data_IF_954885958954
#
_entry.id   IF_954885958954
#
_cell.length_a   1.000
_cell.length_b   1.000
_cell.length_c   1.000
_cell.angle_alpha   90.00
_cell.angle_beta   90.00
_cell.angle_gamma   90.00
#
_symmetry.space_group_name_H-M   'P 1'
#
loop_
_entity.id
_entity.type
_entity.pdbx_description
1 polymer ?
#
# COMPACT_ATOMS: atom_id res chain seq x y z
N UNK A 1 -8.93 18.67 -28.59
CA UNK A 1 -8.27 17.49 -26.89
C UNK A 1 -8.18 16.05 -26.94
N UNK A 2 -9.15 14.94 -27.43
CA UNK A 2 -8.85 13.47 -27.71
C UNK A 2 -6.97 13.26 -28.31
N UNK A 3 -6.45 14.03 -29.17
CA UNK A 3 -5.44 13.87 -29.76
C UNK A 3 -4.15 14.08 -28.74
N UNK A 4 -4.54 15.27 -28.14
CA UNK A 4 -3.30 15.27 -26.52
C UNK A 4 -3.77 14.16 -25.62
N UNK A 5 -4.90 13.89 -25.77
CA UNK A 5 -5.12 12.22 -24.44
C UNK A 5 -4.79 11.11 -25.20
N UNK A 6 -4.58 10.96 -26.08
CA UNK A 6 -3.75 10.06 -27.16
C UNK A 6 -1.92 9.92 -27.08
N UNK A 7 -1.62 11.31 -27.30
CA UNK A 7 0.02 11.24 -27.61
C UNK A 7 -0.05 11.03 -26.18
N UNK A 8 -0.69 11.74 -24.90
CA UNK A 8 -0.44 12.01 -23.78
C UNK A 8 0.08 9.66 -23.11
N UNK A 9 -1.18 8.97 -23.45
CA UNK A 9 -1.38 7.88 -23.54
C UNK A 9 0.25 7.35 -24.26
N UNK A 10 0.51 7.55 -25.55
CA UNK A 10 1.83 6.93 -26.44
C UNK A 10 2.89 7.15 -25.51
N UNK A 11 3.07 8.58 -24.80
CA UNK A 11 4.14 8.91 -24.37
C UNK A 11 4.41 8.07 -22.58
N UNK A 12 3.24 7.77 -22.18
CA UNK A 12 3.27 7.13 -20.83
C UNK A 12 4.20 5.37 -21.16
N UNK A 13 5.13 5.61 -19.96
CA UNK A 13 5.70 4.37 -20.08
C UNK A 13 5.24 2.68 -19.45
N UNK A 14 3.83 3.15 -19.99
CA UNK A 14 2.43 1.79 -19.79
C UNK A 14 2.92 1.19 -20.92
N UNK A 15 3.48 1.35 -22.22
CA UNK A 15 3.56 0.39 -23.49
C UNK A 15 2.43 0.15 -23.93
N UNK A 16 1.23 0.80 -24.08
CA UNK A 16 -0.35 0.60 -24.19
C UNK A 16 -0.36 1.49 -25.55
N UNK A 17 -0.62 1.10 -27.10
CA UNK A 17 -0.99 1.91 -28.07
C UNK A 17 -2.89 2.09 -28.16
N UNK A 18 -3.44 3.52 -28.11
CA UNK A 18 -4.37 3.49 -27.99
C UNK A 18 -4.70 3.43 -29.35
N UNK A 19 -6.09 2.87 -29.60
CA UNK A 19 -6.58 2.73 -30.43
C UNK A 19 -8.26 3.87 -30.09
N UNK A 20 -8.08 4.71 -31.59
CA UNK A 20 -9.32 5.72 -31.36
C UNK A 20 -10.04 5.48 -32.64
N UNK A 21 -11.81 5.75 -31.96
CA UNK A 21 -12.97 6.06 -33.12
C UNK A 21 -13.43 7.13 -33.24
N UNK A 22 -12.66 8.24 -32.99
CA UNK A 22 -12.99 9.59 -32.95
C UNK A 22 -13.84 10.54 -31.90
N UNK A 23 -14.41 8.87 -31.35
CA UNK A 23 -15.13 9.30 -29.87
C UNK A 23 -14.61 8.97 -28.83
N UNK A 24 -14.38 7.47 -28.77
CA UNK A 24 -14.05 6.81 -27.73
C UNK A 24 -12.02 6.82 -28.26
N UNK A 25 -11.85 6.30 -26.77
CA UNK A 25 -10.22 5.63 -27.02
C UNK A 25 -10.13 4.24 -26.33
N UNK A 26 -9.69 3.29 -26.66
CA UNK A 26 -9.74 1.81 -26.72
C UNK A 26 -7.95 1.21 -26.19
N UNK A 27 -7.79 1.29 -24.93
CA UNK A 27 -6.76 0.50 -25.06
C UNK A 27 -6.83 -0.95 -24.82
N UNK A 28 -5.72 -1.35 -25.60
CA UNK A 28 -5.86 -3.11 -25.75
C UNK A 28 -4.51 -3.14 -25.01
N UNK A 29 -4.96 -3.94 -23.05
CA UNK A 29 -3.83 -4.23 -22.14
C UNK A 29 -3.33 -5.75 -22.62
N UNK A 30 -2.14 -5.97 -23.23
CA UNK A 30 -1.64 -7.93 -23.27
C UNK A 30 -1.57 -8.33 -22.11
N UNK A 31 -2.43 -9.81 -22.34
CA UNK A 31 -2.07 -10.21 -21.45
C UNK A 31 -0.77 -10.62 -20.82
N UNK A 32 -0.57 -10.43 -18.95
CA UNK A 32 0.72 -10.49 -18.53
C UNK A 32 1.17 -11.31 -18.53
N UNK A 33 2.62 -11.68 -19.25
CA UNK A 33 3.55 -13.10 -18.93
C UNK A 33 3.72 -13.59 -17.81
N UNK A 34 3.56 -15.02 -17.89
CA UNK A 34 4.04 -15.81 -16.31
C UNK A 34 4.61 -15.14 -15.51
N UNK A 35 6.15 -14.60 -15.84
CA UNK A 35 7.07 -13.96 -15.50
C UNK A 35 7.02 -12.74 -15.07
N UNK A 36 6.30 -11.98 -15.96
CA UNK A 36 6.26 -10.29 -15.50
C UNK A 36 4.74 -10.46 -14.06
N UNK A 37 4.03 -11.34 -14.03
CA UNK A 37 2.95 -11.87 -12.75
C UNK A 37 4.30 -11.75 -11.63
N UNK A 38 5.02 -12.84 -11.78
CA UNK A 38 5.42 -12.79 -10.81
C UNK A 38 6.83 -11.92 -10.20
N UNK A 39 7.16 -11.01 -11.35
CA UNK A 39 7.66 -9.66 -10.34
C UNK A 39 7.35 -8.76 -9.63
N UNK A 40 5.73 -8.56 -10.59
CA UNK A 40 4.59 -7.54 -9.71
C UNK A 40 4.19 -8.10 -8.33
N UNK A 41 3.94 -9.79 -8.04
CA UNK A 41 4.05 -10.29 -6.75
C UNK A 41 4.92 -9.85 -5.96
N UNK A 42 6.18 -10.11 -6.36
CA UNK A 42 7.56 -9.90 -5.66
C UNK A 42 7.36 -7.81 -5.14
N UNK A 43 6.86 -7.45 -5.96
CA UNK A 43 7.14 -5.86 -6.16
C UNK A 43 5.72 -5.70 -4.56
N UNK A 44 4.95 -6.31 -5.16
CA UNK A 44 3.60 -6.12 -4.15
C UNK A 44 4.06 -6.73 -2.27
N UNK A 45 4.95 -8.00 -2.13
CA UNK A 45 5.76 -8.25 -0.94
C UNK A 45 6.45 -7.23 -0.85
N UNK A 46 7.21 -6.72 -1.54
CA UNK A 46 8.51 -5.83 -0.60
C UNK A 46 7.78 -4.98 -0.65
N UNK A 47 6.45 -4.08 -1.36
CA UNK A 47 5.95 -3.03 -0.95
C UNK A 47 4.93 -3.06 0.59
N UNK A 48 4.45 -4.17 0.64
CA UNK A 48 3.81 -4.59 2.15
C UNK A 48 4.72 -4.52 3.48
N UNK A 49 6.09 -5.41 2.96
CA UNK A 49 6.87 -5.65 3.97
C UNK A 49 7.60 -3.82 4.51
N UNK A 50 7.50 -3.20 3.48
CA UNK A 50 8.13 -2.00 3.81
C UNK A 50 6.55 -1.00 4.81
N UNK A 51 5.47 -1.10 4.35
CA UNK A 51 4.71 -0.62 5.22
C UNK A 51 4.59 -1.22 6.20
N UNK A 52 4.31 -2.38 6.89
CA UNK A 52 4.50 -2.97 8.02
C UNK A 52 5.39 -2.52 8.92
N UNK A 53 6.81 -2.30 8.80
CA UNK A 53 7.87 -1.64 8.84
C UNK A 53 7.69 -0.15 9.04
N UNK A 54 6.96 0.68 8.31
CA UNK A 54 7.13 2.28 8.76
C UNK A 54 5.60 1.90 10.30
N UNK A 55 4.90 0.70 10.20
CA UNK A 55 4.08 1.01 11.28
C UNK A 55 4.53 0.64 12.51
N UNK A 56 5.22 -0.12 12.69
CA UNK A 56 6.33 -0.85 13.42
C UNK A 56 7.32 0.03 14.31
N UNK A 57 7.73 1.50 13.21
CA UNK A 57 8.69 2.13 13.69
C UNK A 57 7.55 3.81 14.33
N UNK A 58 6.01 3.63 13.93
CA UNK A 58 5.01 4.24 14.20
C UNK A 58 4.92 4.08 15.27
N UNK A 59 4.27 2.80 16.05
CA UNK A 59 4.32 2.20 17.24
C UNK A 59 5.05 2.81 18.29
N UNK A 60 6.89 2.17 17.83
CA UNK A 60 7.61 2.78 18.62
C UNK A 60 7.72 4.16 18.84
N UNK A 61 7.91 5.28 18.41
CA UNK A 61 7.92 6.33 17.95
C UNK A 61 6.61 6.83 19.34
N UNK A 62 5.25 6.24 19.24
CA UNK A 62 4.13 6.61 19.84
C UNK A 62 4.83 6.07 21.25
N UNK A 63 5.09 5.07 21.54
CA UNK A 63 5.22 4.54 22.75
C UNK A 63 6.88 4.91 23.69
N UNK A 64 7.65 5.47 23.07
CA UNK A 64 8.47 6.95 23.36
C UNK A 64 7.70 8.28 23.64
N UNK A 65 6.66 8.47 22.91
CA UNK A 65 6.13 9.58 23.53
C UNK A 65 5.55 9.52 25.09
N UNK A 66 4.58 8.54 24.97
CA UNK A 66 3.83 7.90 26.02
C UNK A 66 4.76 7.58 27.22
N UNK A 67 6.05 7.66 26.78
CA UNK A 67 7.03 7.42 28.14
C UNK A 67 7.50 8.91 28.76
N UNK A 68 7.91 9.48 27.47
CA UNK A 68 8.21 11.42 27.96
C UNK A 68 6.88 11.74 28.82
N UNK A 69 5.39 11.92 28.40
CA UNK A 69 4.29 12.57 28.91
C UNK A 69 4.32 11.76 30.22
N UNK A 70 4.50 10.57 30.36
CA UNK A 70 4.39 9.94 32.08
C UNK A 70 5.61 10.79 32.94
N UNK A 71 6.82 11.06 32.17
CA UNK A 71 7.68 11.68 33.04
C UNK A 71 7.52 13.10 33.51
N UNK A 72 7.06 13.64 32.14
CA UNK A 72 6.29 15.11 32.08
C UNK A 72 4.89 15.09 33.51
N UNK A 73 4.59 13.90 33.62
CA UNK A 73 3.78 13.87 34.13
C UNK A 73 2.02 14.37 33.74
N UNK A 74 2.02 14.24 32.39
CA UNK A 74 0.46 14.44 31.62
C UNK A 74 -0.38 13.82 31.69
N UNK A 75 0.27 11.98 32.24
CA UNK A 75 -0.46 11.03 32.05
C UNK A 75 -0.09 10.01 33.47
N UNK A 76 -1.14 9.46 34.13
CA UNK A 76 -0.51 8.41 34.91
C UNK A 76 0.43 6.83 34.32
N UNK A 77 0.18 6.52 35.02
CA UNK A 77 0.90 5.09 34.83
C UNK A 77 0.18 4.16 34.17
N UNK A 78 -1.60 4.46 34.96
CA UNK A 78 -2.47 3.30 34.13
C UNK A 78 -2.93 3.74 33.12
N UNK A 79 -3.04 4.83 32.83
CA UNK A 79 -3.15 5.35 31.31
C UNK A 79 -1.90 5.30 30.67
N UNK A 80 -0.62 5.04 30.57
CA UNK A 80 0.65 4.90 29.87
C UNK A 80 0.36 3.17 29.81
N UNK A 81 -0.01 2.44 30.79
CA UNK A 81 -0.24 1.13 30.28
C UNK A 81 -1.72 0.65 28.98
N UNK A 82 -2.64 1.35 29.68
CA UNK A 82 -3.70 1.73 28.58
C UNK A 82 -3.60 2.18 27.31
N UNK A 83 -2.76 3.16 26.75
CA UNK A 83 -2.45 3.68 25.73
C UNK A 83 -1.63 2.59 25.03
N UNK A 84 -0.73 2.03 25.73
CA UNK A 84 0.41 1.44 24.90
C UNK A 84 -0.65 0.03 24.50
N UNK A 85 -1.49 -0.89 25.20
CA UNK A 85 -2.09 -1.43 24.90
C UNK A 85 -3.47 -1.37 23.34
N UNK A 86 -3.93 0.17 23.28
CA UNK A 86 -4.53 0.39 22.56
C UNK A 86 -3.53 0.94 21.14
N UNK A 87 -2.41 1.39 21.28
CA UNK A 87 -0.98 1.60 20.12
C UNK A 87 -0.73 -0.34 19.93
N UNK A 88 -0.74 -1.12 20.61
CA UNK A 88 -0.62 -2.44 20.29
C UNK A 88 -1.80 -3.11 18.97
N UNK A 89 -2.87 -2.87 19.65
CA UNK A 89 -3.81 -3.49 19.03
C UNK A 89 -4.62 -2.53 17.79
N UNK A 90 -3.96 -1.68 17.91
CA UNK A 90 -4.55 -0.89 16.39
C UNK A 90 -3.15 -1.56 15.75
N UNK A 91 -2.08 -1.41 15.50
CA UNK A 91 -0.94 -1.66 14.82
C UNK A 91 -1.09 -3.31 14.75
N UNK A 92 -1.82 -4.18 15.40
CA UNK A 92 -2.18 -5.29 14.94
C UNK A 92 -3.40 -5.52 14.14
N UNK A 93 -4.02 -5.08 14.08
CA UNK A 93 -5.28 -4.50 13.35
C UNK A 93 -5.13 -3.99 11.65
N UNK A 94 -4.15 -2.99 11.61
CA UNK A 94 -3.15 -2.39 10.51
C UNK A 94 -2.60 -3.44 9.75
N UNK A 95 -1.62 -4.06 10.79
CA UNK A 95 -0.96 -5.42 9.86
C UNK A 95 -1.76 -6.11 9.19
N UNK A 96 -2.40 -6.41 10.03
CA UNK A 96 -3.72 -7.73 9.58
C UNK A 96 -4.73 -7.14 8.31
N UNK A 97 -5.06 -6.28 8.20
CA UNK A 97 -5.67 -5.45 6.97
C UNK A 97 -4.45 -5.26 5.51
N UNK A 98 -3.51 -4.89 5.83
CA UNK A 98 -2.03 -5.26 4.80
C UNK A 98 -1.64 -6.36 4.54
N UNK A 99 -1.85 -7.77 5.11
CA UNK A 99 -2.02 -8.77 5.20
C UNK A 99 -3.29 -9.55 4.28
N UNK A 100 -4.25 -8.52 4.34
CA UNK A 100 -5.35 -9.09 3.71
C UNK A 100 -5.20 -8.19 2.17
N UNK A 101 -4.85 -7.27 2.24
CA UNK A 101 -4.78 -6.60 1.08
C UNK A 101 -3.71 -7.04 -0.33
N UNK A 102 -2.85 -7.45 0.48
CA UNK A 102 -1.30 -8.19 -0.10
C UNK A 102 -1.82 -9.71 -0.50
N UNK A 103 -2.39 -10.53 0.57
CA UNK A 103 -3.68 -11.58 -0.20
C UNK A 103 -3.94 -11.13 -1.09
N UNK A 104 -5.10 -10.71 -1.03
CA UNK A 104 -6.01 -10.15 -2.61
C UNK A 104 -5.39 -9.68 -3.33
N UNK A 105 -4.41 -8.96 -3.57
CA UNK A 105 -3.55 -8.31 -4.49
C UNK A 105 -2.85 -9.53 -5.42
N UNK A 106 -2.04 -10.12 -4.08
CA UNK A 106 -1.26 -11.60 -5.35
C UNK A 106 -2.37 -12.34 -5.85
N UNK A 107 -3.63 -12.41 -5.69
CA UNK A 107 -4.75 -13.32 -6.01
C UNK A 107 -5.31 -12.66 -7.02
N UNK A 108 -5.40 -11.71 -7.33
CA UNK A 108 -5.97 -10.61 -8.74
C UNK A 108 -4.57 -10.83 -9.57
N UNK A 109 -3.42 -10.68 -9.35
CA UNK A 109 -2.11 -10.57 -10.15
C UNK A 109 -1.98 -12.07 -11.00
N UNK A 110 -2.21 -13.29 -10.22
CA UNK A 110 -1.99 -14.30 -10.86
C UNK A 110 -3.19 -15.00 -10.65
N UNK A 111 -4.70 -14.98 -10.70
CA UNK A 111 -5.94 -15.53 -11.42
C UNK A 111 -5.85 -14.90 -12.79
N UNK A 112 -6.91 -15.53 -13.90
CA UNK A 112 -7.21 -15.17 -14.71
C UNK A 112 -8.38 -15.71 -14.95
#
# INVERSE_FOLDING_TARGET
VLPAIEKAILASSLGLTPQSDGNVVRLTIPPLTGERRKELVKQVKKIGEEYKVAIRNIRRDVNETLKKSKKDKEISEDDLFRLQEEAQKTTDAFITQIDEILRGKEKEVMEV
#
